data_IF_581407373794
#
_entry.id   IF_581407373794
#
_cell.length_a   1.000
_cell.length_b   1.000
_cell.length_c   1.000
_cell.angle_alpha   90.00
_cell.angle_beta   90.00
_cell.angle_gamma   90.00
#
_symmetry.space_group_name_H-M   'P 1'
#
loop_
_entity.id
_entity.type
_entity.pdbx_description
1 polymer ?
#
# COMPACT_ATOMS: atom_id res chain seq x y z
N UNK A 1 -16.09 -3.12 3.45
CA UNK A 1 -15.66 -2.60 4.55
C UNK A 1 -15.70 -1.20 4.42
N UNK A 2 -16.09 -0.32 5.38
CA UNK A 2 -16.04 1.34 5.79
C UNK A 2 -14.90 1.68 6.45
N UNK A 3 -14.30 2.75 6.36
CA UNK A 3 -13.21 3.73 6.97
C UNK A 3 -13.43 4.01 8.11
N UNK A 4 -13.84 3.79 9.11
CA UNK A 4 -14.38 5.32 10.41
C UNK A 4 -12.99 5.03 11.18
N UNK A 5 -13.58 6.50 12.08
CA UNK A 5 -12.29 6.77 12.90
C UNK A 5 -12.45 6.19 14.21
N UNK A 6 -11.46 5.98 14.53
CA UNK A 6 -11.25 4.87 15.68
C UNK A 6 -11.81 5.81 16.93
N UNK A 7 -11.66 7.01 17.39
CA UNK A 7 -12.49 7.97 18.14
C UNK A 7 -13.64 8.58 18.27
N UNK A 8 -14.42 8.14 17.30
CA UNK A 8 -15.58 9.51 16.96
C UNK A 8 -16.24 8.41 16.04
N UNK A 9 -15.64 6.82 15.85
CA UNK A 9 -16.94 6.07 14.91
C UNK A 9 -17.40 6.86 13.64
N UNK A 10 -17.51 8.12 12.93
CA UNK A 10 -17.43 8.94 12.19
C UNK A 10 -17.08 8.21 10.95
N UNK A 11 -17.62 8.14 9.60
CA UNK A 11 -17.57 7.08 8.41
C UNK A 11 -16.30 8.25 7.46
N UNK A 12 -15.37 7.58 6.84
CA UNK A 12 -15.21 8.56 6.00
C UNK A 12 -15.92 9.33 4.99
N UNK A 13 -15.56 10.19 5.10
CA UNK A 13 -16.11 11.16 3.61
C UNK A 13 -15.42 11.35 2.86
N UNK A 14 -15.30 11.37 1.69
CA UNK A 14 -14.63 11.82 0.36
C UNK A 14 -14.68 13.03 0.09
N UNK A 15 -16.00 13.35 -0.35
CA UNK A 15 -16.38 14.60 -0.75
C UNK A 15 -16.68 15.76 0.07
N UNK A 16 -15.27 16.02 0.99
CA UNK A 16 -15.56 17.21 1.74
C UNK A 16 -15.35 18.56 1.18
N UNK A 17 -15.10 18.82 0.42
CA UNK A 17 -15.54 19.81 -0.67
C UNK A 17 -15.97 19.66 -2.49
N UNK A 18 -17.26 20.18 -2.16
CA UNK A 18 -18.44 20.02 -3.37
C UNK A 18 -17.84 20.32 -4.31
N UNK A 19 -17.11 21.60 -4.78
CA UNK A 19 -16.69 22.07 -6.40
C UNK A 19 -15.06 21.70 -6.39
N UNK A 20 -14.41 20.85 -5.14
CA UNK A 20 -12.55 20.92 -5.42
C UNK A 20 -12.68 19.40 -5.52
N UNK A 21 -12.73 18.54 -6.61
CA UNK A 21 -12.19 17.16 -6.95
C UNK A 21 -11.24 17.19 -7.01
N UNK A 22 -10.45 18.23 -7.27
CA UNK A 22 -8.85 17.56 -6.85
C UNK A 22 -8.61 17.47 -5.95
N UNK A 23 -8.66 18.55 -4.72
CA UNK A 23 -8.66 18.45 -3.50
C UNK A 23 -9.33 17.31 -2.60
N UNK A 24 -10.39 16.78 -3.37
CA UNK A 24 -10.83 15.17 -2.30
C UNK A 24 -10.23 14.25 -3.18
N UNK A 25 -9.53 14.36 -4.48
CA UNK A 25 -8.46 13.12 -4.43
C UNK A 25 -7.34 13.48 -3.88
N UNK A 26 -6.92 14.11 -3.58
CA UNK A 26 -5.33 14.56 -3.69
C UNK A 26 -5.72 13.85 -1.98
N UNK A 27 -6.49 14.23 -1.20
CA UNK A 27 -6.72 14.09 0.51
C UNK A 27 -7.08 12.46 0.27
N UNK A 28 -7.50 11.68 -0.95
CA UNK A 28 -7.46 9.87 -0.60
C UNK A 28 -6.62 9.84 -1.30
N UNK A 29 -5.71 10.52 -2.25
CA UNK A 29 -4.41 9.47 -2.18
C UNK A 29 -3.38 9.87 -0.88
N UNK A 30 -3.55 10.34 -0.76
CA UNK A 30 -2.60 10.57 0.89
C UNK A 30 -3.35 9.70 1.67
N UNK A 31 -3.89 9.58 2.22
CA UNK A 31 -4.76 8.79 2.69
C UNK A 31 -3.73 7.39 2.36
N UNK A 32 -4.57 7.02 1.16
CA UNK A 32 -3.74 5.48 0.48
C UNK A 32 -2.21 5.58 0.62
N UNK A 33 -1.23 6.19 0.59
CA UNK A 33 0.10 6.19 0.62
C UNK A 33 0.44 6.30 2.09
N UNK A 34 -0.61 6.43 2.99
CA UNK A 34 -0.36 6.48 4.55
C UNK A 34 -0.85 5.06 5.39
N UNK A 35 -1.65 4.38 4.42
CA UNK A 35 -2.13 3.43 4.68
C UNK A 35 -1.09 1.89 4.13
N UNK A 36 -0.54 2.36 2.97
CA UNK A 36 0.71 1.69 2.47
C UNK A 36 1.57 1.82 3.31
N UNK A 37 2.44 2.69 3.75
CA UNK A 37 3.21 2.96 4.79
C UNK A 37 3.36 2.49 5.76
N UNK A 38 2.03 2.48 6.56
CA UNK A 38 1.55 1.73 7.89
C UNK A 38 1.71 0.17 7.58
N UNK A 39 0.93 -0.27 6.43
CA UNK A 39 1.21 -1.84 6.30
C UNK A 39 2.30 -2.37 5.89
N UNK A 40 3.51 -1.49 5.26
CA UNK A 40 5.16 -2.01 5.28
C UNK A 40 5.62 -1.98 6.66
N UNK A 41 5.11 -1.12 7.97
CA UNK A 41 5.49 -0.73 9.12
C UNK A 41 5.48 -2.01 9.64
N UNK A 42 4.10 -2.37 9.55
CA UNK A 42 3.46 -3.95 10.14
C UNK A 42 4.06 -5.42 9.94
N UNK A 43 4.70 -4.92 8.62
CA UNK A 43 5.16 -5.89 7.71
C UNK A 43 6.40 -6.18 8.26
N UNK A 44 7.46 -5.51 8.58
CA UNK A 44 9.05 -5.55 9.02
C UNK A 44 8.42 -5.46 10.45
N UNK A 45 7.74 -4.83 11.68
CA UNK A 45 7.60 -4.78 13.48
C UNK A 45 6.74 -5.79 13.66
N UNK A 46 6.03 -6.50 13.19
CA UNK A 46 5.21 -7.13 13.72
C UNK A 46 5.28 -8.43 12.95
N UNK A 47 5.22 -8.97 11.49
CA UNK A 47 5.43 -10.18 10.83
C UNK A 47 7.41 -10.30 10.79
N UNK A 48 8.14 -9.59 10.99
CA UNK A 48 9.83 -9.90 11.15
C UNK A 48 10.06 -10.17 9.48
N UNK A 49 9.47 -9.24 8.31
CA UNK A 49 9.79 -9.53 7.25
C UNK A 49 10.41 -8.74 6.56
N UNK A 50 11.52 -9.33 5.60
CA UNK A 50 12.97 -7.90 5.29
C UNK A 50 11.89 -7.21 4.10
N UNK A 51 12.28 -6.05 3.90
CA UNK A 51 11.98 -5.24 2.06
C UNK A 51 13.16 -5.47 1.55
N UNK A 52 13.15 -6.30 -0.09
CA UNK A 52 14.04 -5.89 -0.68
C UNK A 52 13.90 -5.78 -2.33
N UNK A 53 14.56 -4.92 -2.67
CA UNK A 53 14.23 -4.74 -4.17
C UNK A 53 15.07 -5.65 -5.49
N UNK A 54 14.08 -6.35 -5.96
CA UNK A 54 14.01 -6.93 -7.34
C UNK A 54 14.21 -6.60 -8.10
N UNK A 55 15.16 -6.94 -9.46
CA UNK A 55 15.90 -7.92 -9.47
C UNK A 55 17.03 -7.58 -8.60
N UNK A 56 17.96 -8.40 -7.99
CA UNK A 56 19.52 -7.76 -7.37
C UNK A 56 20.43 -7.06 -7.94
N UNK A 57 20.56 -7.83 -9.22
CA UNK A 57 21.94 -7.17 -10.02
C UNK A 57 20.75 -6.24 -11.39
N UNK A 58 20.04 -5.54 -11.21
CA UNK A 58 19.61 -4.75 -11.86
C UNK A 58 20.85 -3.70 -12.41
N UNK A 59 20.17 -3.31 -14.00
CA UNK A 59 21.29 -2.56 -14.54
C UNK A 59 20.30 -1.25 -14.76
N UNK A 60 21.59 -0.19 -14.87
CA UNK A 60 20.79 0.92 -15.44
C UNK A 60 19.21 0.71 -16.62
N UNK A 61 18.60 1.22 -15.98
CA UNK A 61 17.21 1.75 -17.29
C UNK A 61 16.31 0.22 -16.96
N UNK A 62 16.78 -0.77 -15.34
CA UNK A 62 15.93 -2.06 -15.64
C UNK A 62 14.82 -1.82 -14.88
N UNK A 63 13.90 -2.61 -15.27
CA UNK A 63 12.59 -2.40 -14.46
C UNK A 63 13.14 -2.96 -12.85
N UNK A 64 12.59 -2.14 -11.65
CA UNK A 64 12.75 -2.67 -10.22
C UNK A 64 11.28 -3.12 -9.43
N UNK A 65 11.43 -3.86 -8.42
CA UNK A 65 10.42 -3.84 -7.70
C UNK A 65 10.49 -3.95 -6.47
N UNK A 66 9.94 -3.99 -5.47
CA UNK A 66 10.73 -4.22 -3.90
C UNK A 66 9.03 -5.49 -3.15
N UNK A 67 10.04 -6.42 -2.95
CA UNK A 67 9.08 -7.76 -1.88
C UNK A 67 9.32 -7.55 -0.68
N UNK A 68 8.40 -8.23 0.45
CA UNK A 68 9.06 -8.60 1.59
C UNK A 68 8.79 -9.85 1.29
N UNK A 69 9.71 -10.57 2.16
CA UNK A 69 10.09 -11.98 2.77
C UNK A 69 10.52 -12.23 4.07
N UNK A 70 10.20 -13.41 4.64
CA UNK A 70 11.07 -13.83 5.72
C UNK A 70 12.56 -14.15 5.61
N UNK A 71 12.72 -13.94 6.80
CA UNK A 71 14.71 -14.20 7.20
C UNK A 71 15.02 -15.68 6.38
N UNK A 72 13.95 -16.97 6.22
CA UNK A 72 14.40 -18.13 5.57
C UNK A 72 13.73 -18.37 4.36
N UNK A 73 13.03 -17.83 4.05
CA UNK A 73 12.76 -17.60 2.06
C UNK A 73 13.36 -18.11 1.36
N UNK A 74 14.77 -18.29 1.19
CA UNK A 74 15.49 -19.21 0.48
C UNK A 74 16.21 -20.47 0.91
N UNK A 75 15.89 -20.68 2.36
CA UNK A 75 16.08 -21.73 2.69
C UNK A 75 15.22 -22.96 3.01
N UNK A 76 13.96 -22.72 2.86
CA UNK A 76 12.60 -23.04 3.52
C UNK A 76 12.28 -23.82 2.12
N UNK A 77 12.00 -25.56 2.61
CA UNK A 77 11.23 -26.34 2.05
C UNK A 77 9.57 -25.85 0.85
N UNK A 78 8.90 -25.46 1.63
CA UNK A 78 7.91 -24.48 1.09
C UNK A 78 7.73 -23.21 1.49
N UNK A 79 7.15 -22.34 0.33
CA UNK A 79 6.95 -20.60 0.19
C UNK A 79 5.26 -20.65 -0.30
N UNK A 80 4.93 -19.74 0.51
CA UNK A 80 3.89 -18.68 0.67
C UNK A 80 3.95 -17.54 -0.45
N UNK A 81 3.42 -17.43 -1.43
CA UNK A 81 3.57 -16.13 -2.31
C UNK A 81 2.32 -15.27 -2.11
N UNK A 82 2.40 -14.17 -1.48
CA UNK A 82 1.28 -13.21 -1.75
C UNK A 82 1.62 -12.22 -2.75
N UNK A 83 0.31 -11.89 -3.80
CA UNK A 83 0.35 -11.00 -4.54
C UNK A 83 -0.58 -10.47 -4.67
N UNK A 84 -0.58 -8.96 -3.99
CA UNK A 84 -1.81 -8.02 -3.72
C UNK A 84 -1.89 -7.20 -5.04
N UNK A 85 -3.14 -6.98 -5.32
CA UNK A 85 -3.41 -6.22 -6.30
C UNK A 85 -3.06 -4.75 -5.91
N UNK A 86 -3.02 -3.99 -6.99
CA UNK A 86 -2.77 -2.07 -6.83
C UNK A 86 -4.09 -1.91 -5.77
N UNK A 87 -4.12 -1.61 -4.62
CA UNK A 87 -4.88 -1.48 -3.66
C UNK A 87 -5.06 -0.09 -3.31
N UNK A 88 -5.28 1.16 -4.05
CA UNK A 88 -6.07 2.31 -4.02
C UNK A 88 -6.92 2.51 -5.48
N UNK A 89 -8.25 2.09 -5.55
CA UNK A 89 -9.62 2.32 -6.32
C UNK A 89 -9.65 3.67 -6.73
N UNK A 90 -8.46 3.62 -7.65
CA UNK A 90 -8.57 5.31 -8.72
C UNK A 90 -9.94 5.47 -9.16
N UNK A 91 -11.39 6.09 -8.26
CA UNK A 91 -12.25 6.51 -8.70
C UNK A 91 -12.09 7.22 -10.12
N UNK A 92 -11.76 6.62 -11.11
CA UNK A 92 -11.89 7.91 -12.47
C UNK A 92 -13.35 8.45 -12.49
N UNK A 93 -13.36 9.87 -12.48
CA UNK A 93 -14.93 10.60 -12.40
C UNK A 93 -15.00 10.72 -13.77
N UNK A 94 -15.74 10.16 -14.74
CA UNK A 94 -15.43 10.93 -16.10
C UNK A 94 -15.94 12.29 -15.82
N UNK A 95 -15.13 12.93 -17.00
CA UNK A 95 -15.80 14.11 -17.76
C UNK A 95 -17.22 14.46 -18.33
#
# INVERSE_FOLDING_TARGET
>A
GQLHHITTGAAYEFNVKEEDHAFNQRRYEALGNLVTDYVYDLLEKECGLKKRTVPLDAHSGEPTTSIFHSEDAFTNDKIVILIHGTGVVRSWTMG
#
